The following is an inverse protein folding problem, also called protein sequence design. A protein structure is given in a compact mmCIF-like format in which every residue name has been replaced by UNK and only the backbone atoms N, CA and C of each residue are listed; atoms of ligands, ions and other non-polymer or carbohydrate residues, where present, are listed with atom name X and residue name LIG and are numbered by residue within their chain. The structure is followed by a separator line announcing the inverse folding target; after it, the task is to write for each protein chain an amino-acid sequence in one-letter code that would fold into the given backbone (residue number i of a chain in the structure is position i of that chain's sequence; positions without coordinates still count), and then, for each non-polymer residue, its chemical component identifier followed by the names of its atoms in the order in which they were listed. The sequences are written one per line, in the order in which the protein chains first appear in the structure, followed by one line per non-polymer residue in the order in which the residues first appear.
data_IF_147433996115
#
_entry.id   IF_147433996115
#
_cell.length_a   1.000
_cell.length_b   1.000
_cell.length_c   1.000
_cell.angle_alpha   90.00
_cell.angle_beta   90.00
_cell.angle_gamma   90.00
#
_symmetry.space_group_name_H-M   'P 1'
#
loop_
_entity.id
_entity.type
_entity.pdbx_description
1 polymer ?
#
# COMPACT_ATOMS: atom_id res chain seq x y z
N UNK A 1 15.01 -1.98 -2.12
CA UNK A 1 15.06 -2.35 -3.37
C UNK A 1 13.61 -1.56 -3.99
N UNK A 2 13.36 -0.49 -4.02
CA UNK A 2 12.16 0.21 -4.57
C UNK A 2 10.90 -0.62 -4.36
N UNK A 3 10.64 -1.80 -3.92
CA UNK A 3 9.80 -2.53 -3.61
C UNK A 3 8.60 -2.03 -2.55
N UNK A 4 7.56 -1.20 -3.05
CA UNK A 4 6.93 -0.16 -1.67
C UNK A 4 5.73 -1.22 -1.51
N UNK A 5 4.96 -1.65 -0.49
CA UNK A 5 3.27 -2.17 -0.35
C UNK A 5 3.15 -1.83 0.64
N UNK A 6 1.21 -2.40 0.51
CA UNK A 6 1.15 -1.52 1.64
C UNK A 6 0.20 -3.04 2.67
N UNK A 7 0.72 -3.20 3.85
CA UNK A 7 0.15 -4.15 4.45
C UNK A 7 -1.83 -4.76 4.27
N UNK A 8 -1.59 -5.69 3.76
CA UNK A 8 -3.16 -6.11 3.18
C UNK A 8 -3.80 -7.04 4.23
N UNK A 9 -2.86 -7.65 5.11
CA UNK A 9 -3.59 -8.67 6.68
C UNK A 9 -2.95 -9.19 7.35
N UNK A 10 -3.01 -8.51 8.50
CA UNK A 10 -2.72 -9.08 9.68
C UNK A 10 -3.17 -9.97 10.35
N UNK A 11 -2.50 -11.56 10.60
CA UNK A 11 -2.82 -12.77 11.10
C UNK A 11 -2.53 -13.36 12.22
N UNK A 12 -3.11 -13.64 12.90
CA UNK A 12 -2.31 -14.31 14.05
C UNK A 12 -1.44 -15.47 14.08
N UNK A 13 0.04 -15.78 15.18
CA UNK A 13 1.01 -15.77 14.78
C UNK A 13 0.72 -17.63 14.09
N UNK A 14 -0.27 -18.02 15.19
CA UNK A 14 -0.67 -19.75 14.61
C UNK A 14 -1.42 -19.71 13.10
N UNK A 15 -1.46 -18.71 12.77
CA UNK A 15 -2.07 -18.93 11.48
C UNK A 15 -1.16 -18.92 10.47
N UNK A 16 -0.08 -18.23 10.45
CA UNK A 16 1.41 -17.67 9.90
C UNK A 16 1.57 -19.36 9.23
N UNK A 17 2.34 -19.02 7.68
CA UNK A 17 2.87 -20.59 7.70
C UNK A 17 4.22 -20.70 8.53
N UNK A 18 4.62 -21.72 8.33
CA UNK A 18 5.89 -22.18 9.09
C UNK A 18 6.94 -22.99 8.95
N UNK A 19 8.30 -22.85 9.69
CA UNK A 19 9.63 -23.46 8.68
C UNK A 19 8.93 -25.36 9.60
N UNK A 20 9.95 -26.20 8.86
CA UNK A 20 10.29 -27.65 9.36
C UNK A 20 10.65 -27.85 10.73
N UNK A 21 11.19 -26.77 11.13
CA UNK A 21 11.61 -26.38 12.84
C UNK A 21 10.58 -26.36 13.49
N UNK A 22 9.14 -25.42 13.03
CA UNK A 22 8.16 -24.76 13.93
C UNK A 22 8.11 -23.06 13.81
N UNK A 23 9.10 -22.85 13.33
CA UNK A 23 9.32 -21.70 13.48
C UNK A 23 8.42 -20.69 12.61
N UNK A 24 7.72 -20.15 12.79
CA UNK A 24 6.74 -19.53 12.14
C UNK A 24 7.16 -18.14 11.21
N UNK A 25 6.68 -17.48 9.92
CA UNK A 25 7.03 -16.61 9.01
C UNK A 25 6.53 -15.37 10.05
N UNK A 26 7.29 -14.20 9.89
CA UNK A 26 7.26 -12.74 10.00
C UNK A 26 6.19 -12.22 8.92
N UNK A 27 6.20 -12.43 7.62
CA UNK A 27 5.75 -12.08 7.10
C UNK A 27 5.55 -12.90 5.62
N UNK A 28 4.57 -12.47 4.40
CA UNK A 28 4.26 -13.14 3.65
C UNK A 28 4.40 -11.87 2.54
N UNK A 29 5.00 -12.52 1.10
CA UNK A 29 5.31 -11.08 0.38
C UNK A 29 4.56 -12.14 -1.65
N UNK A 30 4.09 -11.08 -1.82
CA UNK A 30 3.37 -11.34 -2.88
C UNK A 30 4.77 -11.41 -4.21
N UNK A 31 4.85 -12.18 -5.25
CA UNK A 31 6.38 -12.50 -5.80
C UNK A 31 6.29 -11.72 -7.53
N UNK A 32 4.48 -11.31 -7.50
CA UNK A 32 4.19 -10.29 -8.40
C UNK A 32 5.08 -9.12 -8.77
N UNK A 33 5.35 -9.21 -7.88
CA UNK A 33 6.02 -7.26 -7.50
C UNK A 33 7.32 -7.41 -8.17
N UNK A 34 8.26 -8.45 -8.21
CA UNK A 34 9.05 -8.39 -8.21
C UNK A 34 9.71 -8.39 -10.06
N UNK A 35 8.65 -9.09 -11.03
CA UNK A 35 9.25 -9.04 -12.34
C UNK A 35 9.39 -7.76 -13.11
N UNK A 36 8.24 -7.27 -13.01
CA UNK A 36 7.50 -5.78 -13.38
C UNK A 36 8.65 -4.82 -13.00
N UNK A 37 9.09 -4.88 -11.35
CA UNK A 37 9.94 -3.46 -11.02
C UNK A 37 11.35 -3.66 -11.26
N UNK A 38 12.01 -4.85 -12.14
CA UNK A 38 13.37 -4.92 -12.43
C UNK A 38 14.34 -5.37 -11.11
N UNK A 39 13.73 -5.26 -9.53
CA UNK A 39 14.60 -5.33 -8.15
C UNK A 39 14.64 -6.48 -7.88
N UNK A 40 15.57 -6.97 -8.78
CA UNK A 40 16.02 -8.64 -8.69
C UNK A 40 17.25 -8.62 -7.56
N UNK A 41 17.68 -7.53 -6.70
CA UNK A 41 18.20 -7.70 -5.71
C UNK A 41 17.83 -7.73 -4.67
N UNK A 42 16.48 -7.54 -3.95
CA UNK A 42 16.12 -7.80 -3.20
C UNK A 42 15.79 -9.84 -3.15
N UNK A 43 16.02 -10.78 -4.05
CA UNK A 43 15.93 -11.72 -4.25
C UNK A 43 17.35 -12.38 -4.01
N UNK A 44 18.30 -11.86 -4.35
CA UNK A 44 19.63 -12.38 -3.69
C UNK A 44 19.95 -12.13 -2.06
N UNK A 45 19.47 -10.83 -1.75
CA UNK A 45 19.22 -10.06 -0.27
C UNK A 45 18.55 -11.25 0.62
N UNK A 46 17.51 -11.98 0.21
CA UNK A 46 17.19 -12.72 0.60
C UNK A 46 18.04 -14.18 0.80
N UNK A 47 17.96 -14.44 -0.56
CA UNK A 47 19.06 -16.02 -0.32
C UNK A 47 20.77 -15.56 0.53
N UNK A 48 21.61 -14.35 0.32
CA UNK A 48 22.02 -14.10 1.14
C UNK A 48 21.68 -14.00 2.30
N UNK A 49 21.15 -13.27 3.07
CA UNK A 49 20.57 -13.07 4.53
C UNK A 49 19.97 -14.43 5.09
N UNK A 50 19.74 -15.47 4.40
CA UNK A 50 19.41 -16.98 5.33
C UNK A 50 20.71 -17.50 5.86
N UNK A 51 21.79 -17.23 4.58
CA UNK A 51 22.98 -18.01 4.94
C UNK A 51 23.61 -17.16 6.19
N UNK A 52 23.89 -16.06 5.79
CA UNK A 52 24.00 -14.97 7.33
C UNK A 52 23.37 -14.83 8.52
N UNK A 53 22.37 -15.53 8.35
CA UNK A 53 21.54 -15.68 9.51
C UNK A 53 22.10 -16.86 9.84
N UNK A 54 21.97 -18.07 9.21
CA UNK A 54 22.42 -19.28 9.76
C UNK A 54 23.82 -19.56 10.31
N UNK A 55 25.21 -18.58 9.89
CA UNK A 55 26.35 -18.97 10.07
C UNK A 55 26.39 -17.74 11.62
N UNK A 56 25.06 -16.11 11.72
CA UNK A 56 25.64 -15.77 12.80
C UNK A 56 26.33 -14.27 12.09
N UNK A 57 27.08 -14.08 10.85
CA UNK A 57 27.47 -13.08 10.12
C UNK A 57 26.75 -11.95 10.00
N UNK A 58 27.54 -10.72 10.10
CA UNK A 58 26.76 -9.54 9.25
C UNK A 58 27.68 -9.16 7.89
N UNK A 59 26.52 -9.28 6.46
CA UNK A 59 27.18 -9.06 5.33
C UNK A 59 26.87 -7.79 5.16
N UNK A 60 27.71 -6.67 4.45
CA UNK A 60 27.87 -5.43 4.34
C UNK A 60 28.24 -5.87 2.57
N UNK A 61 27.31 -5.50 1.95
CA UNK A 61 27.37 -5.49 -0.24
C UNK A 61 27.36 -4.08 -0.83
N UNK A 62 27.79 -3.34 -0.02
CA UNK A 62 28.46 -1.94 -1.31
C UNK A 62 28.19 -2.15 -2.63
N UNK A 63 27.91 -1.08 -2.79
CA UNK A 63 27.44 -0.88 -4.86
C UNK A 63 28.51 -1.54 -6.01
N UNK A 64 30.18 -1.19 -5.42
CA UNK A 64 31.30 -1.17 -6.21
C UNK A 64 31.58 -2.94 -5.95
N UNK A 65 31.46 -3.73 -4.59
CA UNK A 65 32.58 -4.17 -3.83
C UNK A 65 31.50 -5.55 -3.55
N UNK A 66 30.14 -6.03 -3.98
CA UNK A 66 29.30 -6.79 -3.67
C UNK A 66 29.30 -8.13 -4.17
N UNK A 67 28.43 -8.98 -3.34
CA UNK A 67 28.60 -10.28 -3.59
C UNK A 67 28.23 -10.25 -4.93
N UNK A 68 28.65 -12.17 -5.80
CA UNK A 68 28.78 -12.62 -6.72
C UNK A 68 27.58 -13.91 -7.02
N UNK A 69 26.26 -13.82 -7.91
CA UNK A 69 25.72 -15.08 -7.37
C UNK A 69 26.34 -16.66 -7.04
N UNK A 70 27.65 -16.82 -7.43
CA UNK A 70 28.07 -17.78 -7.01
C UNK A 70 28.85 -17.67 -5.26
N UNK A 71 29.43 -16.63 -5.01
CA UNK A 71 29.25 -16.22 -3.63
C UNK A 71 27.93 -16.67 -2.99
N UNK A 72 27.19 -15.61 -3.14
CA UNK A 72 26.09 -16.28 -2.80
C UNK A 72 25.76 -17.77 -2.35
N UNK A 73 25.58 -18.30 -3.50
CA UNK A 73 25.60 -19.89 -3.48
C UNK A 73 26.19 -20.55 -2.46
N UNK A 74 27.94 -20.34 -2.89
CA UNK A 74 28.42 -21.22 -2.14
C UNK A 74 28.65 -21.02 -0.36
N UNK A 75 28.22 -19.67 0.25
CA UNK A 75 27.68 -18.98 1.27
C UNK A 75 26.97 -20.30 1.57
N UNK A 76 25.55 -20.17 0.74
CA UNK A 76 24.32 -21.59 0.97
C UNK A 76 24.65 -22.72 1.47
N UNK A 77 25.95 -23.31 1.28
CA UNK A 77 26.39 -24.41 0.64
C UNK A 77 27.15 -24.68 2.19
N UNK A 78 27.98 -23.70 2.77
CA UNK A 78 28.27 -23.50 3.97
C UNK A 78 27.84 -23.26 5.09
N UNK A 79 26.46 -22.69 4.49
CA UNK A 79 25.64 -22.59 5.80
C UNK A 79 24.54 -23.89 6.01
N UNK A 80 24.48 -24.75 5.01
CA UNK A 80 24.12 -25.73 4.80
C UNK A 80 24.75 -26.70 5.55
N UNK A 81 25.98 -26.92 5.23
CA UNK A 81 26.75 -27.69 6.13
C UNK A 81 27.07 -27.23 7.38
N UNK A 82 27.22 -26.36 7.78
CA UNK A 82 27.37 -26.05 9.29
C UNK A 82 26.08 -26.37 10.04
N UNK A 83 24.88 -26.29 9.45
CA UNK A 83 23.83 -26.23 10.46
C UNK A 83 23.41 -27.86 10.53
N UNK A 84 23.75 -28.61 9.12
CA UNK A 84 23.16 -30.38 9.27
C UNK A 84 24.69 -31.31 9.31
N UNK A 85 25.59 -30.99 9.40
CA UNK A 85 26.81 -31.71 10.16
C UNK A 85 27.25 -31.39 11.13
N UNK A 86 28.16 -32.65 11.64
CA UNK A 86 28.34 -32.42 13.06
C UNK A 86 29.67 -31.65 12.78
N UNK A 87 30.20 -31.17 14.44
CA UNK A 87 31.18 -30.39 14.28
C UNK A 87 32.59 -30.59 13.25
N UNK A 88 32.92 -31.75 13.86
CA UNK A 88 34.38 -32.52 13.53
C UNK A 88 33.73 -32.40 11.63
N UNK A 89 32.76 -33.09 11.42
CA UNK A 89 32.84 -33.16 9.73
C UNK A 89 32.71 -32.07 9.19
N UNK A 90 32.01 -31.15 9.70
CA UNK A 90 32.43 -29.58 9.24
C UNK A 90 33.76 -28.88 9.35
N UNK A 91 34.39 -29.34 10.19
CA UNK A 91 35.80 -28.84 10.40
C UNK A 91 37.11 -29.88 9.51
N UNK A 92 36.91 -31.03 9.86
CA UNK A 92 37.41 -31.93 8.74
C UNK A 92 37.02 -31.37 6.59
N UNK A 93 35.90 -31.06 6.28
CA UNK A 93 35.82 -30.42 5.01
C UNK A 93 35.76 -28.98 4.62
N UNK A 94 35.84 -28.18 5.50
CA UNK A 94 36.44 -26.92 5.37
C UNK A 94 37.35 -25.98 5.90
N UNK A 95 38.42 -26.81 6.67
CA UNK A 95 39.55 -26.48 7.47
C UNK A 95 40.77 -25.55 6.35
N UNK A 96 40.55 -26.41 5.11
CA UNK A 96 41.11 -25.71 4.03
C UNK A 96 40.53 -24.82 3.40
N UNK A 97 39.29 -24.77 3.24
CA UNK A 97 38.89 -23.23 2.70
C UNK A 97 38.97 -22.36 3.33
N UNK A 98 38.63 -22.05 4.85
CA UNK A 98 37.59 -20.98 5.66
C UNK A 98 39.43 -20.24 6.51
N UNK A 99 39.05 -19.28 6.12
CA UNK A 99 40.55 -18.54 7.50
C UNK A 99 40.03 -19.45 8.95
N UNK A 100 41.24 -19.35 9.45
CA UNK A 100 41.13 -19.67 11.28
C UNK A 100 40.50 -19.04 12.37
N UNK A 101 40.34 -17.50 12.08
CA UNK A 101 39.57 -16.89 12.74
C UNK A 101 38.04 -16.64 12.06
N UNK A 102 37.82 -17.23 11.03
CA UNK A 102 36.49 -17.44 11.10
C UNK A 102 35.92 -18.89 11.42
N UNK A 103 36.74 -20.05 11.73
CA UNK A 103 36.28 -21.25 12.23
C UNK A 103 36.02 -20.95 13.89
N UNK A 104 37.31 -20.18 14.15
CA UNK A 104 37.06 -20.04 15.33
C UNK A 104 35.61 -19.18 15.93
N UNK A 105 35.29 -18.07 14.77
CA UNK A 105 34.22 -17.89 15.29
C UNK A 105 32.67 -18.47 14.88
N UNK A 106 33.10 -19.62 14.47
CA UNK A 106 31.89 -20.57 13.92
C UNK A 106 31.77 -21.75 15.59
N UNK A 107 32.65 -21.84 15.50
CA UNK A 107 32.87 -22.64 16.74
C UNK A 107 32.26 -21.99 18.26
N UNK A 108 32.72 -20.44 18.54
CA UNK A 108 32.18 -19.54 19.87
C UNK A 108 30.24 -19.99 19.51
N UNK A 109 30.29 -19.50 18.36
CA UNK A 109 28.55 -19.60 17.77
C UNK A 109 28.12 -20.38 17.60
N UNK A 110 28.61 -21.79 18.00
CA UNK A 110 27.91 -23.27 17.20
C UNK A 110 26.28 -23.17 18.16
N UNK A 111 26.06 -22.74 18.97
CA UNK A 111 24.69 -22.29 19.19
C UNK A 111 23.56 -22.01 18.28
N UNK A 112 24.40 -21.00 17.68
CA UNK A 112 23.47 -20.42 16.56
C UNK A 112 22.71 -21.63 15.88
N UNK A 113 23.23 -22.66 15.60
CA UNK A 113 22.93 -23.86 14.49
C UNK A 113 21.98 -24.17 15.07
N UNK A 114 21.34 -24.44 16.36
CA UNK A 114 20.28 -24.95 17.24
C UNK A 114 18.77 -24.50 16.34
N UNK A 115 18.60 -23.28 16.14
CA UNK A 115 17.86 -22.61 15.80
C UNK A 115 17.05 -22.81 14.54
N UNK A 116 18.02 -23.39 13.46
CA UNK A 116 18.18 -23.19 11.85
C UNK A 116 18.19 -25.21 11.80
N UNK A 117 18.33 -26.11 13.20
CA UNK A 117 18.56 -27.68 13.01
C UNK A 117 17.28 -27.78 12.41
N UNK A 118 17.14 -28.54 11.03
CA UNK A 118 16.12 -29.30 10.65
C UNK A 118 15.39 -28.68 9.39
N UNK A 119 16.06 -27.46 9.21
CA UNK A 119 15.80 -26.66 8.03
C UNK A 119 16.57 -26.94 7.08
N UNK A 120 16.39 -27.42 5.75
CA UNK A 120 17.23 -27.79 4.61
C UNK A 120 17.49 -26.06 4.24
N UNK A 121 18.97 -25.40 3.82
CA UNK A 121 19.62 -24.72 3.50
C UNK A 121 19.79 -24.78 1.99
N UNK A 122 19.10 -25.00 1.26
CA UNK A 122 19.77 -25.56 -0.24
C UNK A 122 19.71 -24.58 -0.94
N UNK A 123 20.81 -24.24 -2.21
CA UNK A 123 21.36 -23.44 -2.91
C UNK A 123 20.15 -22.58 -3.57
N UNK A 124 18.97 -23.42 -3.80
CA UNK A 124 17.26 -22.55 -4.31
C UNK A 124 16.92 -21.26 -3.44
N UNK A 125 17.19 -21.09 -2.00
CA UNK A 125 16.96 -20.72 -1.21
C UNK A 125 15.44 -21.01 -0.68
N UNK A 126 14.92 -22.55 -1.15
CA UNK A 126 13.42 -22.77 -0.92
C UNK A 126 13.57 -24.14 0.20
N UNK A 127 12.44 -23.74 0.79
CA UNK A 127 11.99 -24.56 1.87
C UNK A 127 10.91 -25.05 1.78
N UNK A 128 10.34 -26.32 1.82
CA UNK A 128 9.00 -26.86 2.27
C UNK A 128 8.30 -26.47 3.06
N UNK A 129 7.33 -25.26 3.52
CA UNK A 129 6.37 -24.66 4.62
C UNK A 129 5.51 -25.61 4.61
N UNK A 130 4.99 -25.17 5.76
CA UNK A 130 3.62 -25.82 6.21
C UNK A 130 2.59 -24.43 6.35
N UNK A 131 1.29 -25.06 6.05
CA UNK A 131 0.06 -24.22 6.15
C UNK A 131 -0.08 -23.81 7.88
N UNK A 132 -0.45 -22.57 8.90
CA UNK A 132 -0.53 -22.47 10.06
C UNK A 132 -1.82 -22.79 10.50
N UNK A 133 -2.70 -22.86 9.30
CA UNK A 133 -4.06 -23.56 9.81
C UNK A 133 -4.53 -24.89 9.70
N UNK A 134 -3.91 -25.17 8.49
CA UNK A 134 -4.31 -26.78 8.14
C UNK A 134 -2.78 -27.44 8.82
N UNK A 135 -2.25 -27.49 8.46
CA UNK A 135 -0.69 -28.04 9.28
C UNK A 135 -0.27 -28.80 7.68
N UNK A 136 -0.96 -28.78 6.95
CA UNK A 136 -0.27 -29.38 5.20
C UNK A 136 0.67 -28.78 5.34
N UNK A 137 1.60 -29.45 4.50
CA UNK A 137 2.96 -29.01 3.50
C UNK A 137 2.04 -28.46 2.31
N UNK A 138 2.43 -27.20 2.03
CA UNK A 138 2.56 -26.40 0.53
C UNK A 138 2.76 -27.08 -0.84
N UNK A 139 2.41 -27.01 -1.62
CA UNK A 139 2.57 -28.34 -3.20
C UNK A 139 4.17 -27.67 -3.53
N UNK A 140 4.16 -27.08 -2.98
CA UNK A 140 5.88 -26.07 -3.87
C UNK A 140 6.62 -26.01 -2.74
N UNK A 141 7.71 -25.44 -3.19
CA UNK A 141 8.63 -25.07 -1.97
C UNK A 141 8.50 -23.55 -2.31
N UNK A 142 9.17 -23.17 -0.87
CA UNK A 142 8.77 -21.17 -1.01
C UNK A 142 10.34 -20.58 -0.92
N UNK A 143 10.79 -19.86 -1.49
CA UNK A 143 11.29 -19.15 -1.03
C UNK A 143 10.85 -18.11 0.54
N UNK A 144 12.45 -18.31 1.02
CA UNK A 144 12.59 -17.43 2.43
C UNK A 144 13.82 -17.22 2.86
N UNK A 145 14.01 -16.14 3.68
CA UNK A 145 15.04 -15.09 4.03
C UNK A 145 14.74 -14.35 4.76
N UNK A 146 15.34 -13.58 5.34
CA UNK A 146 15.44 -12.33 5.84
C UNK A 146 15.57 -11.43 5.14
N UNK A 147 14.72 -10.08 5.17
CA UNK A 147 14.79 -8.85 4.47
C UNK A 147 14.81 -7.77 5.41
N UNK A 148 15.20 -6.70 4.68
CA UNK A 148 15.41 -5.62 5.60
C UNK A 148 13.79 -4.83 5.00
N UNK A 149 12.68 -4.34 6.21
CA UNK A 149 11.66 -3.27 6.03
C UNK A 149 11.86 -1.83 6.56
N UNK A 150 11.28 -1.19 6.08
CA UNK A 150 11.34 0.04 6.74
C UNK A 150 9.73 0.60 6.63
N UNK A 151 9.52 1.17 7.90
CA UNK A 151 8.25 1.85 7.85
C UNK A 151 7.89 3.15 7.41
N UNK A 152 6.92 3.51 6.14
CA UNK A 152 7.24 4.87 5.58
C UNK A 152 6.34 5.57 6.31
N UNK A 153 6.33 7.04 6.44
CA UNK A 153 5.90 7.81 6.76
C UNK A 153 3.99 8.43 6.31
N UNK A 154 4.25 7.18 5.04
CA UNK A 154 2.53 7.32 4.64
C UNK A 154 1.68 6.17 5.54
N UNK A 155 1.15 6.94 6.58
CA UNK A 155 0.05 6.29 7.07
C UNK A 155 -1.00 6.11 6.56
N UNK A 156 -2.16 5.21 6.98
CA UNK A 156 -3.55 5.35 6.25
C UNK A 156 -4.04 6.48 7.56
N UNK A 157 -3.99 6.04 8.81
CA UNK A 157 -4.69 6.85 9.65
C UNK A 157 -4.28 8.60 8.77
N UNK A 158 -3.18 9.06 8.48
CA UNK A 158 -3.12 10.38 8.05
C UNK A 158 -3.68 10.91 6.49
N UNK A 159 -4.12 9.55 5.90
CA UNK A 159 -4.52 9.60 4.53
C UNK A 159 -6.04 9.53 4.56
N UNK A 160 -7.15 8.62 5.65
CA UNK A 160 -8.16 8.28 5.55
C UNK A 160 -8.72 9.54 6.04
N UNK A 161 -10.20 9.82 5.06
CA UNK A 161 -10.69 11.66 5.49
C UNK A 161 -12.11 10.93 5.04
N UNK A 162 -13.00 11.22 6.03
CA UNK A 162 -14.56 11.50 5.43
C UNK A 162 -15.02 12.93 5.87
N UNK A 163 -16.23 13.57 4.72
CA UNK A 163 -17.09 14.24 4.93
C UNK A 163 -18.53 14.01 5.19
N UNK A 164 -19.28 14.47 5.65
CA UNK A 164 -20.85 14.80 5.44
C UNK A 164 -20.92 16.34 5.26
N UNK A 165 -20.77 16.73 6.11
CA UNK A 165 -20.86 18.67 6.09
C UNK A 165 -19.72 19.09 6.76
N UNK A 166 -19.47 20.28 6.82
CA UNK A 166 -18.15 20.97 7.21
C UNK A 166 -18.03 22.18 6.17
N UNK A 167 -16.85 23.13 6.75
CA UNK A 167 -16.66 24.63 6.00
C UNK A 167 -16.70 24.48 4.70
N UNK A 168 -17.02 25.56 4.18
CA UNK A 168 -17.30 26.13 2.72
C UNK A 168 -16.44 27.54 2.31
N UNK A 169 -16.34 27.74 1.22
CA UNK A 169 -15.53 28.95 0.46
C UNK A 169 -16.49 30.23 1.04
N UNK A 170 -16.20 30.95 1.17
CA UNK A 170 -17.28 32.23 1.31
C UNK A 170 -18.03 33.26 0.08
N UNK A 171 -17.20 33.13 -0.89
CA UNK A 171 -17.71 33.67 -2.25
C UNK A 171 -18.20 32.43 -3.04
N UNK A 172 -18.11 31.24 -2.96
CA UNK A 172 -18.39 30.30 -4.28
C UNK A 172 -19.34 29.36 -3.67
N UNK A 173 -19.22 29.46 -2.10
CA UNK A 173 -19.77 28.48 -1.56
C UNK A 173 -19.65 27.06 -1.79
N UNK A 174 -18.54 26.70 -2.42
CA UNK A 174 -18.34 25.27 -2.43
C UNK A 174 -17.36 24.47 -0.97
N UNK A 175 -17.42 23.41 -0.74
CA UNK A 175 -16.97 22.30 -0.13
C UNK A 175 -15.44 23.14 -0.07
N UNK A 176 -14.63 23.56 1.23
CA UNK A 176 -13.10 23.61 0.97
C UNK A 176 -12.41 21.98 0.78
N UNK A 177 -11.25 22.58 -0.22
CA UNK A 177 -10.25 21.32 -0.30
C UNK A 177 -9.46 20.76 1.40
N UNK A 178 -9.01 19.39 0.99
CA UNK A 178 -8.06 19.27 2.00
C UNK A 178 -8.39 18.46 3.04
N UNK A 179 -7.15 17.64 3.66
CA UNK A 179 -7.89 16.60 4.92
C UNK A 179 -7.90 17.55 6.45
N UNK A 180 -7.11 18.48 6.37
CA UNK A 180 -6.56 19.41 7.37
C UNK A 180 -7.89 20.48 7.50
N UNK A 181 -8.74 20.72 6.37
CA UNK A 181 -9.58 22.01 7.05
C UNK A 181 -10.93 21.08 6.57
N UNK A 182 -11.09 19.75 7.02
CA UNK A 182 -12.36 18.45 7.24
C UNK A 182 -12.85 18.96 5.44
N UNK A 183 -12.19 19.25 4.15
CA UNK A 183 -12.78 19.24 2.92
C UNK A 183 -13.19 18.38 2.38
N UNK A 184 -13.79 18.65 0.98
CA UNK A 184 -14.48 17.75 0.57
C UNK A 184 -12.80 17.44 -0.68
N UNK A 185 -13.69 16.10 -1.40
CA UNK A 185 -12.97 15.73 -2.39
C UNK A 185 -13.14 16.43 -3.74
N UNK A 186 -12.35 16.49 -4.71
CA UNK A 186 -12.17 17.35 -5.93
C UNK A 186 -13.05 16.67 -6.77
N UNK A 187 -14.34 16.86 -7.71
CA UNK A 187 -14.71 16.47 -8.83
C UNK A 187 -13.73 17.06 -10.12
N UNK A 188 -13.13 16.75 -10.66
CA UNK A 188 -12.99 17.77 -11.77
C UNK A 188 -13.44 17.95 -12.52
N UNK A 189 -12.77 17.78 -14.47
CA UNK A 189 -13.35 18.33 -15.22
C UNK A 189 -13.12 16.71 -16.08
N UNK A 190 -12.44 15.86 -15.96
CA UNK A 190 -12.12 14.95 -16.41
C UNK A 190 -13.38 14.22 -16.03
N UNK A 191 -13.48 13.93 -14.34
CA UNK A 191 -14.18 13.15 -13.67
C UNK A 191 -16.28 13.40 -14.38
N UNK A 192 -16.56 14.70 -14.41
CA UNK A 192 -17.82 15.24 -15.11
C UNK A 192 -18.05 14.83 -16.45
N UNK A 193 -16.28 14.66 -17.65
CA UNK A 193 -16.50 13.76 -18.75
C UNK A 193 -17.00 12.70 -18.74
N UNK A 194 -16.46 12.12 -17.64
CA UNK A 194 -16.52 10.39 -17.00
C UNK A 194 -18.76 10.41 -17.18
N UNK A 195 -18.70 11.01 -15.98
CA UNK A 195 -20.38 11.11 -15.93
C UNK A 195 -21.34 11.20 -17.19
N UNK A 196 -20.81 12.26 -18.50
CA UNK A 196 -21.53 12.43 -19.13
C UNK A 196 -21.25 11.38 -20.15
N UNK A 197 -20.27 10.66 -20.49
CA UNK A 197 -20.24 9.52 -21.45
C UNK A 197 -21.08 8.28 -20.63
N UNK A 198 -21.36 8.21 -19.71
CA UNK A 198 -21.92 7.18 -19.25
C UNK A 198 -23.52 7.60 -19.59
N UNK A 199 -24.23 8.90 -19.36
CA UNK A 199 -25.24 9.64 -19.50
C UNK A 199 -25.75 10.10 -18.51
N UNK A 200 -24.91 10.06 -17.12
CA UNK A 200 -25.92 9.65 -15.66
C UNK A 200 -25.97 11.43 -15.55
N UNK A 201 -27.38 11.73 -15.74
CA UNK A 201 -27.29 12.97 -16.16
C UNK A 201 -27.96 13.86 -14.61
N UNK A 202 -28.75 12.52 -13.80
CA UNK A 202 -29.25 12.71 -11.79
C UNK A 202 -27.73 12.97 -11.28
N UNK A 203 -26.96 12.35 -11.54
CA UNK A 203 -25.73 11.62 -10.52
C UNK A 203 -24.88 13.36 -10.86
N UNK A 204 -24.92 13.90 -12.33
CA UNK A 204 -23.91 15.26 -12.69
C UNK A 204 -24.75 15.69 -11.56
N UNK A 205 -25.85 16.23 -11.82
CA UNK A 205 -26.47 17.13 -11.70
C UNK A 205 -26.40 17.60 -9.86
N UNK A 206 -26.98 15.89 -9.21
CA UNK A 206 -26.98 16.08 -7.50
C UNK A 206 -24.90 16.31 -7.27
N UNK A 207 -23.76 16.22 -7.79
CA UNK A 207 -23.24 16.49 -7.34
C UNK A 207 -22.35 17.91 -7.18
N UNK A 208 -23.23 18.57 -8.51
CA UNK A 208 -22.60 20.01 -9.18
C UNK A 208 -23.82 20.66 -8.42
N UNK A 209 -24.92 20.56 -7.52
CA UNK A 209 -26.09 21.41 -6.47
C UNK A 209 -25.72 21.02 -5.58
N UNK A 210 -26.62 20.15 -4.82
CA UNK A 210 -26.72 19.98 -3.48
C UNK A 210 -25.88 19.04 -2.60
N UNK A 211 -24.86 18.70 -3.22
CA UNK A 211 -23.64 18.20 -2.57
C UNK A 211 -22.58 19.18 -2.72
N UNK A 212 -22.27 20.22 -3.49
CA UNK A 212 -21.31 21.46 -3.70
C UNK A 212 -21.93 22.62 -3.03
N UNK A 213 -22.15 23.53 -4.15
CA UNK A 213 -22.22 25.18 -3.90
C UNK A 213 -24.17 25.78 -3.57
N UNK A 214 -24.81 24.36 -4.11
CA UNK A 214 -26.90 25.10 -3.41
C UNK A 214 -27.07 24.87 -1.98
N UNK A 215 -26.56 26.22 -1.47
CA UNK A 215 -26.99 26.22 -0.16
C UNK A 215 -28.60 26.04 0.68
N UNK A 216 -28.91 25.99 -0.29
CA UNK A 216 -30.71 25.60 0.36
C UNK A 216 -30.58 24.65 0.38
N UNK A 217 -30.58 23.85 -0.79
CA UNK A 217 -30.83 22.82 -1.36
C UNK A 217 -29.83 21.41 -0.45
N UNK A 218 -29.00 21.87 -0.11
CA UNK A 218 -27.63 20.94 0.84
C UNK A 218 -28.85 20.82 2.25
N UNK A 219 -29.58 22.18 2.97
CA UNK A 219 -29.92 21.88 4.09
C UNK A 219 -31.34 21.21 3.98
N UNK A 220 -32.05 21.23 2.58
CA UNK A 220 -33.45 20.89 2.65
C UNK A 220 -33.03 19.20 2.58
N UNK A 221 -32.62 18.76 1.58
CA UNK A 221 -31.74 17.63 1.29
C UNK A 221 -31.56 16.97 2.84
N UNK A 222 -30.16 17.64 3.60
CA UNK A 222 -29.93 17.11 4.87
C UNK A 222 -31.18 16.40 5.82
N UNK A 223 -32.41 17.39 5.60
CA UNK A 223 -33.10 17.62 6.76
C UNK A 223 -33.89 16.26 5.94
N UNK A 224 -34.08 16.08 4.86
CA UNK A 224 -34.76 15.03 3.97
C UNK A 224 -34.20 13.38 4.61
N UNK A 225 -33.17 13.60 4.72
CA UNK A 225 -32.57 12.83 4.86
C UNK A 225 -32.84 11.91 6.56
N UNK A 226 -32.30 13.21 6.86
CA UNK A 226 -32.88 12.80 8.80
C UNK A 226 -34.70 11.98 8.72
N UNK A 227 -35.42 12.92 8.30
CA UNK A 227 -36.77 12.78 8.20
C UNK A 227 -36.94 11.67 7.33
N UNK A 228 -36.18 11.10 6.62
CA UNK A 228 -36.66 9.51 5.83
C UNK A 228 -37.39 10.01 4.59
N UNK A 229 -37.98 10.81 3.90
CA UNK A 229 -38.24 11.74 2.92
C UNK A 229 -37.48 11.59 1.70
N UNK A 230 -38.38 12.39 0.86
CA UNK A 230 -37.78 12.01 -0.88
C UNK A 230 -36.98 13.70 -0.85
N UNK A 231 -35.68 13.01 -1.45
CA UNK A 231 -34.61 14.39 -1.61
C UNK A 231 -35.42 15.45 -2.71
N UNK A 232 -35.82 16.77 -2.19
CA UNK A 232 -36.06 18.15 -3.08
C UNK A 232 -35.36 17.86 -4.36
N UNK A 233 -35.84 18.55 -5.35
CA UNK A 233 -35.15 18.94 -6.64
C UNK A 233 -34.43 20.21 -6.12
N UNK A 234 -32.96 19.99 -7.37
CA UNK A 234 -32.07 20.78 -6.52
C UNK A 234 -32.30 22.05 -7.29
N UNK A 235 -31.25 23.28 -6.53
CA UNK A 235 -31.42 24.36 -6.83
C UNK A 235 -30.83 25.44 -7.87
N UNK A 236 -30.50 25.95 -8.15
CA UNK A 236 -29.39 26.93 -8.82
C UNK A 236 -27.77 26.82 -8.05
N UNK A 237 -27.13 26.68 -8.66
CA UNK A 237 -26.00 26.90 -7.88
C UNK A 237 -25.11 28.10 -7.98
N UNK A 238 -24.53 28.69 -6.75
CA UNK A 238 -24.37 29.92 -5.92
C UNK A 238 -22.77 30.28 -7.08
N UNK A 239 -22.14 29.39 -7.50
CA UNK A 239 -20.82 29.76 -8.43
C UNK A 239 -21.51 30.03 -10.29
N UNK A 240 -22.77 29.81 -10.33
CA UNK A 240 -23.20 30.08 -11.58
C UNK A 240 -23.70 31.67 -11.14
N UNK A 241 -24.54 31.96 -9.67
CA UNK A 241 -24.98 33.32 -9.79
C UNK A 241 -23.58 34.18 -9.74
N UNK A 242 -22.50 33.48 -8.96
CA UNK A 242 -21.07 34.82 -9.22
C UNK A 242 -20.99 34.88 -11.08
N UNK A 243 -20.70 33.75 -11.28
CA UNK A 243 -20.44 34.28 -13.15
C UNK A 243 -21.37 35.14 -13.97
N UNK A 244 -22.56 34.85 -13.52
CA UNK A 244 -23.60 36.30 -13.98
C UNK A 244 -22.68 37.50 -13.66
N UNK A 245 -23.26 37.75 -12.50
CA UNK A 245 -22.39 39.13 -11.82
C UNK A 245 -21.25 39.33 -12.23
N UNK A 246 -19.95 38.43 -12.65
CA UNK A 246 -18.79 38.58 -13.21
C UNK A 246 -19.02 39.29 -14.61
N UNK A 247 -19.73 38.19 -15.22
CA UNK A 247 -20.19 39.21 -17.01
C UNK A 247 -20.62 40.06 -16.91
N UNK A 248 -21.59 40.74 -16.04
CA UNK A 248 -22.15 41.98 -15.77
C UNK A 248 -21.31 43.29 -15.43
N UNK A 249 -20.34 42.79 -14.97
CA UNK A 249 -19.48 43.45 -14.16
C UNK A 249 -18.64 43.96 -15.76
N UNK A 250 -18.29 43.08 -16.63
CA UNK A 250 -17.65 43.51 -17.66
C UNK A 250 -18.29 44.07 -18.57
N UNK A 251 -19.94 44.77 -18.04
CA UNK A 251 -20.65 45.25 -18.97
C UNK A 251 -21.27 44.65 -20.32
N UNK A 252 -21.64 43.52 -20.13
CA UNK A 252 -22.42 42.54 -20.85
C UNK A 252 -23.84 42.53 -20.06
N UNK A 253 -24.95 42.80 -20.72
CA UNK A 253 -26.16 42.89 -20.46
C UNK A 253 -26.72 40.99 -20.44
N UNK A 254 -26.47 39.90 -19.36
CA UNK A 254 -26.53 38.68 -19.49
C UNK A 254 -28.24 38.49 -18.74
N UNK A 255 -28.79 38.09 -19.37
CA UNK A 255 -30.70 37.61 -18.87
C UNK A 255 -30.52 35.73 -18.80
N UNK A 256 -31.31 35.08 -18.30
CA UNK A 256 -31.61 33.88 -18.07
C UNK A 256 -33.26 34.24 -19.10
N UNK A 257 -33.72 33.60 -19.68
CA UNK A 257 -35.20 33.34 -20.59
C UNK A 257 -35.27 31.71 -20.56
N UNK A 258 -36.09 31.90 -19.94
CA UNK A 258 -37.10 30.71 -20.22
C UNK A 258 -37.44 30.12 -21.86
N UNK A 259 -38.07 28.81 -22.18
CA UNK A 259 -38.55 28.47 -23.27
C UNK A 259 -39.60 29.53 -24.06
N UNK A 260 -40.22 30.06 -23.31
CA UNK A 260 -41.17 31.15 -23.68
C UNK A 260 -40.53 32.47 -24.08
N UNK A 261 -38.88 32.96 -23.92
CA UNK A 261 -38.44 34.16 -23.77
C UNK A 261 -38.51 35.33 -22.52
N UNK A 262 -38.97 34.54 -21.72
CA UNK A 262 -39.51 35.24 -20.79
C UNK A 262 -38.62 35.65 -19.64
N UNK A 263 -38.02 36.88 -19.47
CA UNK A 263 -36.86 36.82 -18.23
C UNK A 263 -36.98 36.02 -17.12
N UNK A 264 -36.19 34.87 -16.36
CA UNK A 264 -36.33 34.56 -15.00
C UNK A 264 -35.74 35.34 -14.03
N UNK A 265 -36.24 35.51 -13.48
CA UNK A 265 -35.55 35.95 -11.91
C UNK A 265 -34.65 34.98 -11.48
N UNK A 266 -33.70 34.87 -11.04
CA UNK A 266 -32.97 33.70 -10.21
C UNK A 266 -32.78 34.33 -8.54
N UNK A 267 -33.75 34.40 -8.34
CA UNK A 267 -34.39 35.04 -7.07
C UNK A 267 -34.66 33.54 -6.29
N UNK A 268 -34.10 32.50 -5.50
CA UNK A 268 -34.68 31.51 -4.88
C UNK A 268 -35.83 31.93 -3.91
N UNK A 269 -37.16 31.91 -4.33
CA UNK A 269 -38.19 32.16 -3.46
C UNK A 269 -38.15 31.39 -2.07
N UNK A 270 -37.80 32.07 -0.86
CA UNK A 270 -38.10 30.91 0.26
C UNK A 270 -38.67 29.81 0.73
#
# INVERSE_FOLDING_TARGET
HGNKGVVYRVLPVVDMPFLPNGRPLDIVLNPLGVPSRMNIGQVLEIHLSLAAKALGFNIATPVFDGANENDIMDTLDLANDYVNLSWEEFEEKHKAELLPEVMEYLYENRDHRKLWKGVPLSRDGKVRLRDGRTGEFFDSPVTIGHMHYLKLHHLVDDKIHARSTGPYSLVTQQPLGGKAQFGGQRFGEMEVWALEAYGASYTLQEILTVKSDDVIGRVKTYEAIIKGENIPEPGIPESFKVLLKELQSLGLDVKVLDEDRNEVELIETS
#
